data_IF_650279913348
#
_entry.id   IF_650279913348
#
_cell.length_a   1.000
_cell.length_b   1.000
_cell.length_c   1.000
_cell.angle_alpha   90.00
_cell.angle_beta   90.00
_cell.angle_gamma   90.00
#
_symmetry.space_group_name_H-M   'P 1'
#
loop_
_entity.id
_entity.type
_entity.pdbx_description
1 polymer ?
#
# COMPACT_ATOMS: atom_id res chain seq x y z
N UNK A 1 -2.88 -16.10 3.73
CA UNK A 1 -3.75 -16.77 2.82
C UNK A 1 -5.08 -17.04 2.94
N UNK A 2 -5.81 -16.13 1.53
CA UNK A 2 -6.99 -16.12 2.00
C UNK A 2 -7.52 -17.69 1.98
N UNK A 3 -8.99 -18.03 2.89
CA UNK A 3 -9.22 -18.77 2.79
C UNK A 3 -10.05 -19.53 1.84
N UNK A 4 -9.80 -20.91 1.37
CA UNK A 4 -10.66 -21.64 0.55
C UNK A 4 -11.40 -22.50 0.72
N UNK A 5 -12.47 -21.67 0.38
CA UNK A 5 -13.95 -22.55 0.38
C UNK A 5 -14.85 -23.28 -0.86
N UNK A 6 -15.60 -23.72 -0.95
CA UNK A 6 -16.69 -24.22 -2.14
C UNK A 6 -17.46 -22.64 -2.58
N UNK A 7 -17.06 -22.72 -4.18
CA UNK A 7 -18.07 -21.70 -4.69
C UNK A 7 -20.05 -21.63 -4.51
N UNK A 8 -20.30 -22.69 -4.22
CA UNK A 8 -21.78 -22.96 -3.45
C UNK A 8 -22.07 -22.66 -2.24
N UNK A 9 -20.80 -22.32 -1.34
CA UNK A 9 -20.85 -22.20 0.17
C UNK A 9 -21.46 -20.76 0.08
N UNK A 10 -22.89 -20.32 1.28
CA UNK A 10 -24.04 -19.32 1.41
C UNK A 10 -22.75 -18.47 1.84
N UNK A 11 -22.21 -18.59 2.62
CA UNK A 11 -20.92 -17.80 3.10
C UNK A 11 -20.05 -17.21 1.97
N UNK A 12 -19.78 -17.91 1.08
CA UNK A 12 -19.00 -17.20 -0.11
C UNK A 12 -19.42 -15.25 -0.22
N UNK A 13 -21.18 -15.51 -1.07
CA UNK A 13 -21.63 -14.57 -1.07
C UNK A 13 -21.51 -13.49 -0.06
N UNK A 14 -21.89 -14.14 1.59
CA UNK A 14 -21.89 -12.89 2.42
C UNK A 14 -20.49 -12.33 2.62
N UNK A 15 -19.29 -13.01 2.62
CA UNK A 15 -18.03 -12.86 2.87
C UNK A 15 -17.89 -11.79 1.98
N UNK A 16 -17.95 -11.99 0.42
CA UNK A 16 -18.18 -11.00 -0.52
C UNK A 16 -19.01 -9.67 -0.80
N UNK A 17 -20.01 -9.34 0.67
CA UNK A 17 -20.54 -8.15 0.35
C UNK A 17 -20.20 -7.55 1.65
N UNK A 18 -19.24 -8.46 2.70
CA UNK A 18 -18.35 -7.70 3.30
C UNK A 18 -17.07 -7.24 2.67
N UNK A 19 -16.97 -7.47 1.80
CA UNK A 19 -15.32 -7.04 0.93
C UNK A 19 -13.94 -8.05 1.76
N UNK A 20 -14.77 -8.92 1.89
CA UNK A 20 -14.13 -10.61 3.04
C UNK A 20 -13.35 -11.49 1.68
N UNK A 21 -12.35 -11.22 0.96
CA UNK A 21 -11.50 -12.20 -0.24
C UNK A 21 -11.84 -13.69 0.52
N UNK A 22 -12.16 -14.33 -0.54
CA UNK A 22 -12.21 -15.83 0.02
C UNK A 22 -11.53 -16.44 -1.37
N UNK A 23 -10.87 -17.78 -1.24
CA UNK A 23 -10.49 -18.46 -2.61
C UNK A 23 -11.52 -19.38 -2.75
N UNK A 24 -12.15 -19.50 -3.80
CA UNK A 24 -12.98 -20.28 -4.40
C UNK A 24 -12.34 -21.30 -5.00
N UNK A 25 -12.77 -22.66 -4.92
CA UNK A 25 -12.14 -24.05 -5.52
C UNK A 25 -12.26 -24.10 -7.18
N UNK A 26 -12.62 -22.92 -7.83
CA UNK A 26 -12.68 -22.93 -9.23
C UNK A 26 -10.97 -21.58 -9.14
N UNK A 27 -11.10 -21.15 -8.72
CA UNK A 27 -10.02 -19.96 -8.57
C UNK A 27 -8.53 -20.54 -7.77
N UNK A 28 -8.32 -21.31 -7.30
CA UNK A 28 -7.32 -21.92 -6.59
C UNK A 28 -6.94 -22.95 -7.54
N UNK A 29 -7.51 -23.75 -8.39
CA UNK A 29 -7.09 -24.52 -9.84
C UNK A 29 -6.35 -24.17 -10.30
N UNK A 30 -6.89 -22.81 -10.61
CA UNK A 30 -6.43 -22.07 -11.78
C UNK A 30 -5.06 -21.27 -11.56
N UNK A 31 -4.65 -21.27 -10.08
CA UNK A 31 -3.87 -20.09 -10.14
C UNK A 31 -2.17 -20.82 -9.80
N UNK A 32 -1.34 -20.70 -10.55
CA UNK A 32 0.04 -21.03 -9.99
C UNK A 32 0.35 -19.77 -9.20
N UNK A 33 1.36 -19.84 -8.37
CA UNK A 33 1.61 -18.89 -7.16
C UNK A 33 3.15 -18.21 -8.16
N UNK A 34 2.62 -17.13 -8.58
CA UNK A 34 4.46 -15.80 -8.78
C UNK A 34 4.63 -15.42 -7.91
N UNK A 35 5.48 -14.67 -7.81
CA UNK A 35 5.76 -13.43 -6.80
C UNK A 35 5.04 -12.25 -7.52
N UNK A 36 4.85 -11.70 -6.57
CA UNK A 36 4.27 -10.44 -6.78
C UNK A 36 5.64 -9.30 -7.27
N UNK A 37 5.61 -8.76 -8.59
CA UNK A 37 6.41 -7.90 -8.77
C UNK A 37 6.10 -6.45 -8.25
N UNK A 38 6.99 -5.93 -7.60
CA UNK A 38 6.86 -4.12 -7.09
C UNK A 38 7.52 -3.43 -7.76
N UNK A 39 7.58 -2.35 -7.75
CA UNK A 39 8.46 -0.98 -8.44
C UNK A 39 8.15 -0.21 -6.43
N UNK A 40 9.42 0.33 -6.75
CA UNK A 40 9.84 1.27 -5.57
C UNK A 40 10.49 2.54 -6.01
N UNK A 41 9.90 3.09 -7.01
CA UNK A 41 10.31 5.06 -6.92
C UNK A 41 10.68 5.59 -5.70
N UNK A 42 11.81 5.38 -5.42
CA UNK A 42 12.46 6.37 -4.00
C UNK A 42 12.84 7.54 -4.59
N UNK A 43 12.41 8.52 -4.43
CA UNK A 43 12.42 9.87 -4.66
C UNK A 43 13.08 10.93 -3.36
N UNK A 44 13.51 9.95 -2.23
CA UNK A 44 13.58 10.84 -1.09
C UNK A 44 15.33 10.94 -1.31
N UNK A 45 15.91 11.72 -0.70
CA UNK A 45 17.72 12.01 -0.62
C UNK A 45 18.08 11.19 -0.21
N UNK A 46 17.54 10.41 1.17
CA UNK A 46 18.10 9.71 1.86
C UNK A 46 17.96 7.81 2.13
N UNK A 47 18.52 7.86 0.25
CA UNK A 47 17.69 6.54 -0.08
C UNK A 47 17.49 5.05 0.64
N UNK A 48 18.78 4.98 1.28
CA UNK A 48 18.69 3.69 2.17
C UNK A 48 17.45 3.76 3.34
N UNK A 49 17.87 4.66 3.83
CA UNK A 49 16.88 4.80 5.25
C UNK A 49 15.73 4.29 4.66
N UNK A 50 15.21 5.26 3.29
CA UNK A 50 13.73 5.08 3.31
C UNK A 50 13.47 3.43 2.17
N UNK A 51 14.83 2.76 1.51
CA UNK A 51 14.06 1.71 1.46
C UNK A 51 13.98 0.76 2.57
N UNK A 52 15.05 0.60 3.75
CA UNK A 52 14.66 0.05 4.52
C UNK A 52 13.50 -0.06 5.47
N UNK A 53 12.79 1.45 5.18
CA UNK A 53 11.11 1.32 5.83
C UNK A 53 10.15 0.92 5.19
N UNK A 54 10.11 0.82 3.94
CA UNK A 54 9.08 0.38 2.84
C UNK A 54 9.24 -1.11 2.94
N UNK A 55 10.45 -1.87 2.31
CA UNK A 55 10.80 -2.84 2.58
C UNK A 55 10.81 -3.91 3.85
N UNK A 56 11.13 -2.87 4.99
CA UNK A 56 10.06 -3.52 6.28
C UNK A 56 8.93 -3.66 6.44
N UNK A 57 7.96 -2.69 5.82
CA UNK A 57 6.50 -2.52 5.37
C UNK A 57 6.14 -4.00 4.78
N UNK A 58 6.51 -4.04 3.39
CA UNK A 58 6.11 -4.73 2.70
C UNK A 58 6.71 -6.22 3.32
N UNK A 59 7.47 -6.37 3.88
CA UNK A 59 7.74 -8.13 4.44
C UNK A 59 6.98 -8.78 5.32
N UNK A 60 6.05 -7.53 5.73
CA UNK A 60 5.14 -8.84 6.62
C UNK A 60 4.25 -9.24 6.27
N UNK A 61 3.84 -9.92 5.22
CA UNK A 61 2.85 -10.55 4.15
C UNK A 61 3.46 -12.06 4.11
N UNK A 62 2.32 -12.73 4.30
CA UNK A 62 2.57 -14.43 3.29
C UNK A 62 3.05 -14.64 2.47
N UNK A 63 2.96 -13.40 1.38
CA UNK A 63 2.80 -13.06 -0.46
C UNK A 63 4.49 -13.10 -0.83
N UNK A 64 5.34 -13.63 -1.39
CA UNK A 64 6.36 -13.80 -1.87
C UNK A 64 6.17 -12.11 -2.76
N UNK A 65 7.32 -10.97 -2.70
CA UNK A 65 6.77 -9.81 -3.17
C UNK A 65 8.41 -9.85 -3.89
N UNK A 66 8.78 -9.69 -5.21
CA UNK A 66 9.78 -9.44 -6.09
C UNK A 66 10.02 -7.49 -6.32
N UNK A 67 11.06 -6.72 -5.43
CA UNK A 67 10.81 -5.57 -5.21
C UNK A 67 11.93 -5.09 -6.49
N UNK A 68 11.64 -3.84 -7.45
CA UNK A 68 12.97 -3.62 -8.37
C UNK A 68 12.52 -2.07 -7.83
N UNK A 69 14.25 -1.65 -7.28
CA UNK A 69 14.30 -0.18 -6.44
C UNK A 69 14.23 0.66 -8.17
N UNK A 70 13.81 1.41 -8.14
CA UNK A 70 13.89 3.01 -9.29
C UNK A 70 14.48 4.07 -9.00
N UNK A 71 15.12 4.37 -9.29
CA UNK A 71 15.42 5.91 -9.68
C UNK A 71 15.79 6.68 -10.57
N UNK A 72 15.09 8.22 -10.23
CA UNK A 72 15.18 8.69 -11.56
C UNK A 72 16.78 9.03 -12.41
N UNK A 73 16.66 8.94 -13.52
CA UNK A 73 17.62 9.17 -14.78
C UNK A 73 18.37 10.69 -14.87
N UNK A 74 17.18 11.35 -14.78
CA UNK A 74 17.40 12.79 -15.00
C UNK A 74 18.03 13.70 -13.48
N UNK A 75 17.77 13.08 -12.62
CA UNK A 75 18.30 13.88 -10.93
C UNK A 75 19.25 13.00 -10.56
N UNK A 76 20.53 13.67 -9.68
CA UNK A 76 21.99 13.06 -9.54
C UNK A 76 21.46 12.99 -7.78
N UNK A 77 21.56 11.69 -7.07
CA UNK A 77 21.10 11.81 -5.96
C UNK A 77 22.42 11.43 -5.11
N UNK A 78 22.62 13.00 -4.34
CA UNK A 78 23.91 13.68 -3.86
C UNK A 78 24.03 12.66 -2.07
N UNK A 79 23.53 11.91 -1.95
CA UNK A 79 23.29 11.63 -0.28
C UNK A 79 23.38 9.97 -0.31
N UNK A 80 23.86 9.39 -1.47
CA UNK A 80 23.74 7.85 -1.56
C UNK A 80 25.59 7.69 -2.22
N UNK A 81 25.75 6.71 -2.27
CA UNK A 81 27.13 6.41 -2.95
C UNK A 81 26.56 5.46 -4.47
N UNK A 82 27.49 6.54 -5.55
CA UNK A 82 26.89 5.79 -6.90
C UNK A 82 26.91 4.21 -7.14
N UNK A 83 27.99 3.92 -6.10
CA UNK A 83 28.22 2.18 -6.51
C UNK A 83 26.78 1.85 -5.73
N UNK A 84 26.35 2.33 -4.83
CA UNK A 84 25.01 1.56 -4.18
C UNK A 84 23.78 1.71 -4.99
N UNK A 85 23.64 3.15 -5.84
CA UNK A 85 22.61 3.46 -7.33
C UNK A 85 22.96 2.14 -8.19
N UNK A 86 23.91 1.90 -8.43
CA UNK A 86 24.38 0.91 -9.75
C UNK A 86 24.40 -0.17 -9.68
N UNK A 87 24.33 -0.53 -8.43
CA UNK A 87 24.34 -2.05 -7.77
C UNK A 87 22.87 -2.45 -7.51
N UNK A 88 22.31 -1.44 -7.24
CA UNK A 88 20.63 -1.93 -6.53
C UNK A 88 19.35 -1.59 -7.38
N UNK A 89 19.89 0.02 -8.03
CA UNK A 89 18.74 0.60 -8.31
C UNK A 89 18.80 0.53 -9.91
N UNK A 90 17.53 0.33 -10.84
CA UNK A 90 17.33 0.76 -11.90
C UNK A 90 16.92 1.97 -12.14
N UNK A 91 16.62 2.39 -13.63
CA UNK A 91 16.31 3.40 -14.27
C UNK A 91 15.27 2.92 -14.86
N UNK A 92 13.86 4.21 -15.54
CA UNK A 92 13.03 4.00 -15.84
C UNK A 92 13.31 3.24 -17.48
N UNK A 93 14.25 3.83 -18.14
CA UNK A 93 14.58 3.23 -19.46
C UNK A 93 14.73 1.26 -19.22
N UNK A 94 15.43 1.08 -18.05
CA UNK A 94 15.80 -0.43 -17.88
C UNK A 94 14.34 -1.12 -17.22
N UNK A 95 13.34 -0.49 -16.97
CA UNK A 95 11.84 -1.54 -16.85
C UNK A 95 10.77 -0.79 -17.49
N UNK A 96 11.09 0.02 -18.64
CA UNK A 96 9.74 0.50 -19.70
C UNK A 96 8.94 -0.69 -20.25
N UNK A 97 9.31 -1.60 -20.63
CA UNK A 97 8.90 -2.73 -21.70
C UNK A 97 8.65 -4.23 -20.70
N UNK A 98 8.29 -3.96 -19.21
CA UNK A 98 8.00 -4.73 -18.37
C UNK A 98 7.15 -4.01 -17.77
N UNK A 99 6.06 -5.20 -16.99
CA UNK A 99 4.95 -5.14 -16.45
C UNK A 99 5.39 -5.12 -14.72
N UNK A 100 4.51 -4.39 -13.99
CA UNK A 100 4.22 -4.86 -12.36
C UNK A 100 2.92 -5.09 -11.85
N UNK A 101 2.75 -5.62 -10.69
CA UNK A 101 1.46 -5.68 -9.98
C UNK A 101 1.32 -4.25 -9.30
N UNK A 102 2.45 -3.77 -8.62
CA UNK A 102 1.96 -2.50 -7.74
C UNK A 102 3.53 -1.72 -8.12
N UNK A 103 3.33 -0.32 -7.90
CA UNK A 103 4.01 0.71 -7.84
C UNK A 103 4.24 1.35 -6.59
N UNK A 104 4.81 2.03 -5.83
CA UNK A 104 5.20 3.15 -4.37
C UNK A 104 6.22 4.00 -5.63
N UNK A 105 5.79 5.36 -4.75
CA UNK A 105 6.44 6.52 -5.76
C UNK A 105 6.25 7.34 -3.86
N UNK A 106 7.66 7.45 -3.71
CA UNK A 106 7.78 8.17 -2.51
C UNK A 106 7.43 9.64 -2.41
N UNK A 107 7.62 10.01 -0.92
CA UNK A 107 7.55 11.84 -1.19
C UNK A 107 9.18 12.23 -1.43
N UNK A 108 9.36 13.31 -1.66
CA UNK A 108 10.63 14.44 -1.87
C UNK A 108 10.48 15.39 -1.17
N UNK A 109 11.87 15.70 -1.18
CA UNK A 109 11.89 17.46 0.14
C UNK A 109 11.86 18.48 -0.74
N UNK A 110 10.71 18.78 -1.55
CA UNK A 110 10.83 19.71 -2.99
C UNK A 110 9.29 20.51 -2.98
N UNK A 111 8.44 19.94 -1.76
CA UNK A 111 7.04 20.75 -1.92
C UNK A 111 6.97 22.10 -1.68
N UNK A 112 8.10 22.72 -1.83
CA UNK A 112 7.58 24.36 -2.33
C UNK A 112 7.99 24.96 -3.50
N UNK A 113 8.58 23.88 -3.95
CA UNK A 113 8.49 24.27 -6.04
C UNK A 113 7.42 24.00 -6.47
N UNK A 114 7.19 24.44 -7.58
CA UNK A 114 5.98 24.04 -8.53
C UNK A 114 6.53 22.60 -9.13
N UNK A 115 4.91 22.34 -9.45
CA UNK A 115 5.65 20.71 -9.75
C UNK A 115 6.86 20.88 -11.66
N UNK A 116 6.39 21.93 -12.24
CA UNK A 116 7.27 22.11 -12.96
C UNK A 116 8.49 22.93 -13.07
N UNK A 117 8.77 22.99 -12.15
CA UNK A 117 10.30 23.29 -11.55
C UNK A 117 11.06 22.60 -11.10
N UNK A 118 10.57 21.29 -10.56
CA UNK A 118 11.28 19.94 -9.80
C UNK A 118 12.02 19.53 -11.67
N UNK A 119 13.35 19.92 -11.41
CA UNK A 119 14.55 19.17 -12.14
C UNK A 119 14.08 18.04 -13.17
N UNK A 120 13.31 16.86 -12.53
CA UNK A 120 12.68 15.58 -12.79
C UNK A 120 11.63 15.81 -12.64
N UNK A 121 10.69 16.61 -13.04
CA UNK A 121 9.14 16.48 -13.27
C UNK A 121 9.00 16.01 -14.80
N UNK A 122 9.37 15.79 -15.64
CA UNK A 122 9.15 15.32 -17.02
C UNK A 122 9.11 14.00 -17.08
N UNK A 123 10.69 13.59 -15.87
CA UNK A 123 10.90 11.89 -16.27
C UNK A 123 9.74 11.29 -15.18
N UNK A 124 9.12 11.99 -14.40
CA UNK A 124 8.00 11.59 -12.99
C UNK A 124 6.99 11.60 -14.10
N UNK A 125 6.36 12.29 -14.79
CA UNK A 125 5.18 12.57 -15.78
C UNK A 125 5.26 11.24 -16.66
N UNK A 126 6.29 10.71 -17.34
CA UNK A 126 6.32 9.88 -18.32
C UNK A 126 6.36 8.32 -17.27
N UNK A 127 6.67 8.43 -16.04
CA UNK A 127 6.93 6.97 -15.39
C UNK A 127 5.54 7.10 -14.77
N UNK A 128 4.50 8.01 -14.33
CA UNK A 128 3.22 8.19 -13.64
C UNK A 128 2.23 7.67 -15.00
N UNK A 129 2.23 8.32 -16.13
CA UNK A 129 1.79 7.78 -17.38
C UNK A 129 1.93 6.32 -18.53
N UNK A 130 3.28 6.07 -17.87
CA UNK A 130 3.86 4.62 -18.10
C UNK A 130 2.68 3.62 -16.82
N UNK A 131 2.94 4.24 -15.72
CA UNK A 131 2.14 2.98 -15.11
C UNK A 131 0.55 2.63 -15.06
N UNK A 132 -0.01 3.32 -15.60
CA UNK A 132 -1.26 3.51 -16.27
C UNK A 132 -1.71 2.09 -16.96
N UNK A 133 -0.78 1.84 -17.92
CA UNK A 133 -0.76 0.81 -19.00
C UNK A 133 0.40 -0.52 -18.36
N UNK A 134 1.24 -0.11 -17.60
CA UNK A 134 2.25 -1.16 -16.98
C UNK A 134 2.38 -1.97 -15.58
N UNK A 135 1.89 -0.93 -15.07
CA UNK A 135 1.28 -0.82 -13.35
C UNK A 135 -0.13 -1.12 -13.29
N UNK A 136 -0.74 -2.25 -12.41
CA UNK A 136 -1.71 -2.63 -12.02
C UNK A 136 -2.53 -2.11 -10.74
N UNK A 137 -1.43 -1.46 -9.91
CA UNK A 137 -2.09 -0.41 -8.66
C UNK A 137 -0.75 0.04 -8.40
N UNK A 138 -0.71 1.44 -8.06
CA UNK A 138 -0.02 2.45 -7.52
C UNK A 138 -0.29 3.18 -5.90
N UNK A 139 0.76 3.18 -4.97
CA UNK A 139 0.57 3.53 -4.47
C UNK A 139 1.28 4.98 -3.97
N UNK A 140 1.18 6.00 -3.98
CA UNK A 140 1.98 7.52 -4.03
C UNK A 140 1.83 7.70 -2.25
N UNK A 141 2.25 8.42 -1.59
CA UNK A 141 3.05 8.80 -0.78
C UNK A 141 3.47 10.25 -0.32
N UNK A 142 3.09 10.85 0.29
CA UNK A 142 3.49 12.31 1.00
C UNK A 142 3.67 13.08 -0.03
N UNK A 143 4.79 14.08 -0.75
CA UNK A 143 5.23 14.59 -1.82
C UNK A 143 4.90 13.73 -3.61
N UNK A 144 4.98 12.67 -2.95
CA UNK A 144 4.91 11.43 -4.37
C UNK A 144 2.84 11.66 -4.41
N UNK A 145 2.30 11.44 -3.29
CA UNK A 145 0.80 11.64 -3.39
C UNK A 145 0.19 13.19 -4.04
N UNK A 146 0.42 14.17 -3.48
CA UNK A 146 0.52 15.54 -4.24
C UNK A 146 0.76 15.73 -5.57
N UNK A 147 1.83 14.82 -6.26
CA UNK A 147 2.60 14.86 -7.35
C UNK A 147 1.57 14.28 -8.35
N UNK A 148 1.34 12.45 -7.89
CA UNK A 148 0.08 12.02 -8.36
C UNK A 148 -1.29 12.54 -8.49
N UNK A 149 -2.26 13.22 -7.62
CA UNK A 149 -3.53 13.94 -7.41
C UNK A 149 -3.36 14.98 -8.70
N UNK A 150 -2.01 15.54 -8.55
CA UNK A 150 -1.62 16.89 -9.70
C UNK A 150 -1.79 16.50 -11.34
N UNK A 151 -0.58 15.40 -11.34
CA UNK A 151 -0.71 15.12 -12.47
C UNK A 151 -1.67 14.17 -12.93
N UNK A 152 -2.75 13.34 -12.79
CA UNK A 152 -3.75 11.92 -13.21
C UNK A 152 -5.57 13.20 -12.78
N UNK A 153 -5.24 14.04 -12.30
CA UNK A 153 -6.55 14.61 -11.87
C UNK A 153 -6.42 16.00 -11.84
N UNK A 154 -5.30 17.03 -11.96
CA UNK A 154 -5.31 18.53 -11.61
C UNK A 154 -5.70 19.17 -10.58
N UNK A 155 -5.69 18.28 -9.10
CA UNK A 155 -5.79 19.44 -7.97
C UNK A 155 -4.41 19.37 -7.17
N UNK A 156 -4.66 20.66 -7.40
CA UNK A 156 -3.86 21.58 -7.02
C UNK A 156 -3.17 21.07 -5.25
N UNK A 157 -1.66 21.37 -4.90
CA UNK A 157 -1.11 21.78 -3.67
C UNK A 157 -1.33 23.05 -3.21
N UNK A 158 -1.60 23.17 -2.11
CA UNK A 158 -1.15 24.65 -0.89
C UNK A 158 -0.59 24.47 -0.41
N UNK A 159 0.28 25.84 -0.13
CA UNK A 159 1.35 25.96 1.27
C UNK A 159 0.62 25.99 2.43
N UNK A 160 1.41 25.65 3.04
CA UNK A 160 0.84 25.77 4.93
C UNK A 160 1.61 27.18 5.18
N UNK A 161 1.12 27.74 6.34
CA UNK A 161 1.37 28.51 7.02
C UNK A 161 2.76 28.42 7.53
N UNK A 162 3.01 27.04 7.99
CA UNK A 162 4.34 26.89 8.49
C UNK A 162 4.30 25.34 8.54
N UNK A 163 5.65 24.63 8.54
CA UNK A 163 5.91 23.27 8.52
C UNK A 163 4.95 22.46 9.57
N UNK A 164 4.08 21.69 8.94
CA UNK A 164 3.54 20.90 9.61
C UNK A 164 4.31 19.34 10.01
N UNK A 165 4.66 19.32 11.12
CA UNK A 165 5.38 17.71 11.51
C UNK A 165 4.60 17.49 12.74
N UNK A 166 4.53 16.46 13.31
CA UNK A 166 4.30 15.74 14.09
C UNK A 166 3.46 14.14 14.15
N UNK A 167 3.04 13.52 15.00
CA UNK A 167 2.19 12.07 14.74
C UNK A 167 0.37 12.94 14.96
N UNK A 168 -0.07 13.11 14.16
CA UNK A 168 -2.02 13.37 14.33
C UNK A 168 -2.98 12.12 14.39
N UNK A 169 -4.12 12.82 15.19
CA UNK A 169 -5.40 11.79 15.29
C UNK A 169 -5.92 11.66 14.17
N UNK A 170 -6.44 10.94 13.12
CA UNK A 170 -7.30 11.07 12.01
C UNK A 170 -8.62 10.54 12.25
N UNK A 171 -9.25 10.46 11.80
CA UNK A 171 -10.60 9.43 11.47
C UNK A 171 -11.02 8.81 10.24
N UNK A 172 -11.42 7.85 9.78
CA UNK A 172 -12.29 7.60 8.58
C UNK A 172 -13.47 8.10 8.01
N UNK A 173 -13.14 8.65 6.99
CA UNK A 173 -14.71 9.08 6.55
C UNK A 173 -15.62 8.19 6.25
N UNK A 174 -16.74 8.29 6.54
CA UNK A 174 -17.78 7.32 7.08
C UNK A 174 -18.39 6.79 5.60
N UNK A 175 -18.59 5.67 4.92
CA UNK A 175 -18.68 5.38 3.54
C UNK A 175 -19.84 4.12 3.87
N UNK A 176 -21.03 4.40 2.66
CA UNK A 176 -21.78 3.01 2.96
C UNK A 176 -21.00 1.23 3.30
N UNK A 177 -19.89 1.40 2.97
CA UNK A 177 -18.69 0.27 2.84
C UNK A 177 -17.58 1.21 3.10
N UNK A 178 -16.83 0.05 3.69
CA UNK A 178 -15.02 0.84 4.53
C UNK A 178 -14.45 0.56 3.46
N UNK A 179 -13.40 1.25 3.00
CA UNK A 179 -12.32 0.89 1.98
C UNK A 179 -11.43 0.02 2.73
N UNK A 180 -11.54 -1.20 1.94
CA UNK A 180 -10.45 -2.22 1.97
C UNK A 180 -9.29 -1.84 2.27
N UNK A 181 -8.87 -0.70 1.82
CA UNK A 181 -7.04 -0.31 2.31
C UNK A 181 -7.20 0.19 4.08
N UNK A 182 -8.11 0.43 4.54
CA UNK A 182 -8.79 1.49 6.24
C UNK A 182 -9.14 -0.08 6.46
N UNK A 183 -8.96 -1.54 6.04
CA UNK A 183 -10.02 -2.59 6.54
C UNK A 183 -8.75 -3.08 8.24
N UNK A 184 -9.67 -2.86 9.11
CA UNK A 184 -8.80 -3.08 10.44
C UNK A 184 -8.22 -2.14 11.08
N UNK A 185 -8.47 -0.60 10.58
CA UNK A 185 -7.73 0.33 11.32
C UNK A 185 -9.29 0.59 12.37
N UNK A 186 -8.57 0.96 13.26
CA UNK A 186 -9.80 1.90 14.74
C UNK A 186 -10.87 3.04 13.77
N UNK A 187 -11.88 3.55 14.57
CA UNK A 187 -11.83 4.70 13.75
C UNK A 187 -11.75 6.19 13.95
N UNK A 188 -10.45 5.87 15.06
CA UNK A 188 -9.60 6.69 15.36
C UNK A 188 -8.18 6.16 15.13
N UNK A 189 -7.27 6.78 14.62
CA UNK A 189 -5.56 6.57 14.25
C UNK A 189 -4.64 7.62 13.93
N UNK A 190 -3.78 6.89 14.58
CA UNK A 190 -2.45 7.76 14.70
C UNK A 190 -1.41 7.40 13.11
N UNK A 191 -1.31 8.99 13.15
CA UNK A 191 -0.31 8.93 11.28
C UNK A 191 0.50 10.19 12.03
N UNK A 192 2.00 10.17 11.17
CA UNK A 192 3.14 10.77 10.92
C UNK A 192 2.74 11.85 9.64
N UNK A 193 3.25 13.18 9.85
CA UNK A 193 3.41 13.96 9.13
C UNK A 193 4.78 14.95 9.12
N UNK A 194 5.00 15.20 7.86
CA UNK A 194 6.12 15.99 7.64
C UNK A 194 6.03 16.43 6.39
N UNK A 195 5.55 17.87 6.22
CA UNK A 195 5.34 18.69 5.22
C UNK A 195 5.05 20.08 5.42
N UNK A 196 4.97 20.77 4.27
CA UNK A 196 4.97 22.39 3.82
C UNK A 196 3.85 22.66 3.33
N UNK A 197 3.29 21.43 2.46
CA UNK A 197 2.54 21.84 1.45
C UNK A 197 1.42 21.16 1.56
N UNK A 198 0.27 20.87 1.42
CA UNK A 198 -1.10 20.00 1.33
C UNK A 198 -2.21 19.96 -0.12
N UNK A 199 -2.84 18.81 -0.04
CA UNK A 199 -4.16 19.21 -0.48
C UNK A 199 -5.78 18.88 -0.02
N UNK A 200 -6.26 19.55 -0.06
CA UNK A 200 -7.39 20.36 0.44
C UNK A 200 -8.64 19.12 0.06
N UNK A 201 -9.16 18.61 1.36
CA UNK A 201 -10.35 17.80 1.41
C UNK A 201 -11.60 18.38 0.45
N UNK A 202 -11.67 19.21 0.39
CA UNK A 202 -12.57 20.21 -0.94
C UNK A 202 -12.55 19.81 -2.16
N UNK A 203 -11.09 19.93 -2.44
CA UNK A 203 -10.61 19.88 -3.69
C UNK A 203 -10.83 18.25 -4.38
N UNK A 204 -10.84 17.61 -3.08
CA UNK A 204 -10.68 15.59 -3.21
C UNK A 204 -12.20 15.76 -3.48
N UNK A 205 -13.18 16.11 -2.70
CA UNK A 205 -14.71 15.65 -2.59
C UNK A 205 -15.36 16.47 -3.88
N UNK A 206 -14.44 17.89 -4.22
CA UNK A 206 -14.88 18.38 -5.69
C UNK A 206 -14.63 17.24 -7.18
N UNK A 207 -14.00 16.18 -7.03
CA UNK A 207 -13.15 15.90 -8.06
C UNK A 207 -14.56 14.06 -8.28
N UNK A 208 -15.01 13.87 -9.62
CA UNK A 208 -16.17 12.88 -9.86
C UNK A 208 -15.08 11.73 -9.83
N UNK A 209 -13.66 11.62 -10.08
CA UNK A 209 -13.32 10.67 -10.21
C UNK A 209 -12.15 10.11 -8.51
N UNK A 210 -12.22 10.73 -7.86
CA UNK A 210 -11.98 10.37 -6.26
C UNK A 210 -12.15 10.25 -5.32
N UNK A 211 -12.30 9.62 -4.19
CA UNK A 211 -13.24 9.71 -2.80
C UNK A 211 -11.76 9.49 -1.81
N UNK A 212 -12.43 10.33 -1.02
CA UNK A 212 -11.82 10.70 0.54
C UNK A 212 -11.65 9.69 1.31
N UNK A 213 -11.18 9.00 2.26
CA UNK A 213 -11.03 7.58 2.59
C UNK A 213 -10.78 8.44 4.22
N UNK A 214 -9.69 9.15 4.78
CA UNK A 214 -9.30 9.50 5.98
C UNK A 214 -9.13 10.72 6.04
N UNK A 215 -9.18 11.63 7.26
CA UNK A 215 -8.74 12.97 7.54
C UNK A 215 -8.56 13.02 8.72
N UNK A 216 -7.48 14.22 9.21
CA UNK A 216 -7.42 14.64 10.51
C UNK A 216 -8.51 16.43 10.41
N UNK A 217 -8.34 16.89 11.80
CA UNK A 217 -9.33 18.04 12.12
C UNK A 217 -7.97 18.99 11.92
N UNK A 218 -6.66 18.26 12.67
CA UNK A 218 -5.36 19.24 12.10
C UNK A 218 -4.45 19.22 10.98
N UNK A 219 -4.41 17.78 10.34
CA UNK A 219 -3.26 17.68 9.66
C UNK A 219 -4.40 17.61 8.47
N UNK A 220 -5.06 17.90 8.13
CA UNK A 220 -6.44 17.58 6.97
C UNK A 220 -6.34 15.96 6.25
N UNK A 221 -6.19 16.21 4.91
CA UNK A 221 -5.77 15.03 4.01
C UNK A 221 -4.59 13.74 4.80
N UNK A 222 -5.78 12.35 5.03
CA UNK A 222 -4.80 11.48 5.24
C UNK A 222 -4.56 10.20 3.87
N UNK A 223 -5.71 10.24 3.31
CA UNK A 223 -5.70 9.44 2.22
C UNK A 223 -6.83 9.57 1.49
N UNK A 224 -6.63 9.05 0.28
CA UNK A 224 -7.69 9.20 -0.65
C UNK A 224 -7.47 8.16 -1.74
N UNK A 225 -7.99 8.04 -2.70
CA UNK A 225 -7.82 6.83 -3.56
C UNK A 225 -8.72 7.21 -4.70
N UNK A 226 -8.21 6.89 -6.30
CA UNK A 226 -8.83 6.67 -7.47
C UNK A 226 -10.75 5.76 -7.47
N UNK A 227 -11.62 6.36 -8.24
CA UNK A 227 -12.98 5.36 -7.78
C UNK A 227 -12.60 4.37 -9.07
N UNK A 228 -11.70 3.74 -9.79
CA UNK A 228 -11.48 2.83 -9.98
C UNK A 228 -10.50 1.94 -9.59
N UNK A 229 -10.56 2.19 -7.87
CA UNK A 229 -9.15 1.73 -7.42
C UNK A 229 -7.91 0.97 -7.36
N UNK A 230 -7.35 1.93 -8.34
CA UNK A 230 -6.12 1.85 -8.85
C UNK A 230 -4.92 2.65 -8.65
N UNK A 231 -5.31 4.10 -8.35
CA UNK A 231 -4.36 4.93 -7.19
C UNK A 231 -4.81 5.64 -6.18
N UNK A 232 -3.88 5.02 -4.95
CA UNK A 232 -3.15 5.44 -3.51
C UNK A 232 -3.06 6.85 -3.27
N UNK A 233 -3.42 7.48 -2.78
CA UNK A 233 -2.68 8.89 -2.57
C UNK A 233 -2.67 8.96 -0.62
N UNK A 234 -1.77 8.77 -0.42
CA UNK A 234 -1.44 8.93 1.39
C UNK A 234 -0.60 9.82 1.58
N UNK A 235 -1.04 11.09 2.35
CA UNK A 235 -0.41 12.32 2.38
C UNK A 235 0.13 12.20 3.89
N UNK A 236 0.43 11.19 4.10
CA UNK A 236 1.19 11.13 6.07
C UNK A 236 2.34 10.29 5.29
N UNK A 237 3.02 10.24 6.52
CA UNK A 237 4.52 8.64 6.03
C UNK A 237 3.85 8.02 6.98
N UNK A 238 3.37 6.59 7.01
CA UNK A 238 3.23 5.33 7.44
C UNK A 238 4.00 4.58 7.39
N UNK A 239 5.31 5.03 6.53
CA UNK A 239 6.64 4.17 6.43
C UNK A 239 7.57 4.37 7.51
N UNK A 240 7.54 5.70 8.32
CA UNK A 240 8.50 6.42 9.37
C UNK A 240 8.89 5.46 10.59
N UNK A 241 9.78 5.67 11.08
CA UNK A 241 10.16 4.78 12.19
C UNK A 241 10.24 5.64 12.77
N UNK A 242 10.53 5.22 14.22
CA UNK A 242 10.03 5.80 15.19
C UNK A 242 10.81 7.30 15.97
N UNK A 243 12.20 7.27 15.12
CA UNK A 243 13.35 8.01 15.28
C UNK A 243 13.49 8.89 14.08
N UNK A 244 12.57 8.94 13.35
CA UNK A 244 12.62 9.57 11.54
C UNK A 244 12.15 11.07 12.48
N UNK A 245 11.41 11.33 12.34
CA UNK A 245 10.75 12.80 12.76
C UNK A 245 11.97 13.49 13.77
N UNK A 246 12.37 12.81 14.76
CA UNK A 246 13.24 13.29 15.86
C UNK A 246 15.02 13.51 14.89
N UNK A 247 15.41 12.85 13.96
CA UNK A 247 16.16 13.22 13.16
C UNK A 247 15.91 14.28 12.07
N UNK A 248 14.63 14.39 11.68
CA UNK A 248 14.45 15.50 11.10
C UNK A 248 14.17 17.05 11.67
N UNK A 249 13.55 16.82 12.89
CA UNK A 249 13.95 17.83 13.70
C UNK A 249 15.34 18.83 14.61
N UNK A 250 16.13 17.22 14.80
CA UNK A 250 17.19 17.33 14.79
C UNK A 250 17.95 18.32 13.61
N UNK A 251 17.96 17.89 12.33
CA UNK A 251 18.62 18.60 11.21
C UNK A 251 18.24 19.61 10.90
N UNK A 252 16.97 20.12 11.08
CA UNK A 252 16.55 21.32 11.20
C UNK A 252 16.85 22.40 12.02
N UNK A 253 17.05 21.97 13.30
CA UNK A 253 17.42 23.30 14.19
C UNK A 253 19.15 23.27 14.09
N UNK A 254 19.21 22.28 13.29
CA UNK A 254 20.73 23.11 12.47
C UNK A 254 21.04 23.66 11.53
N UNK A 255 19.64 24.23 11.02
CA UNK A 255 19.71 25.00 9.49
C UNK A 255 18.96 26.56 9.55
N UNK A 256 17.86 26.10 10.69
CA UNK A 256 16.68 27.41 11.35
C UNK A 256 17.14 27.40 12.38
N UNK A 257 16.98 29.24 12.79
CA UNK A 257 17.25 29.37 14.40
C UNK A 257 16.06 28.84 14.89
N UNK A 258 14.77 28.88 14.25
CA UNK A 258 13.54 28.04 15.06
C UNK A 258 13.02 26.82 14.32
N UNK A 259 13.37 25.50 14.38
CA UNK A 259 12.71 24.43 13.78
C UNK A 259 11.18 24.09 14.79
N UNK A 260 10.19 24.30 13.49
CA UNK A 260 9.55 23.51 14.91
C UNK A 260 9.13 22.12 14.67
N UNK A 261 8.90 22.28 16.32
CA UNK A 261 8.97 20.75 17.10
C UNK A 261 7.64 19.79 16.60
N UNK A 262 7.96 18.76 16.22
CA UNK A 262 7.10 17.64 15.96
C UNK A 262 5.71 17.04 17.23
N UNK A 263 4.42 17.73 16.86
CA UNK A 263 3.52 17.67 17.94
C UNK A 263 3.23 16.23 17.95
N UNK A 264 2.75 16.39 19.32
CA UNK A 264 2.26 15.07 19.34
C UNK A 264 3.01 13.62 19.57
N UNK A 265 4.25 13.83 19.62
CA UNK A 265 5.12 12.82 19.36
C UNK A 265 6.29 12.81 20.36
N UNK A 266 6.68 13.37 21.07
CA UNK A 266 7.53 13.19 22.41
C UNK A 266 6.47 12.83 23.83
N UNK A 267 6.36 12.23 24.78
CA UNK A 267 6.24 12.33 25.72
C UNK A 267 6.09 13.91 26.46
N UNK A 268 5.19 14.09 27.08
CA UNK A 268 5.18 15.36 28.07
C UNK A 268 5.63 16.58 27.04
N UNK A 269 5.60 16.52 25.52
CA UNK A 269 6.11 17.24 24.42
C UNK A 269 7.53 17.83 24.88
N UNK A 270 8.39 16.68 25.29
CA UNK A 270 9.77 17.20 25.67
C UNK A 270 10.80 16.11 24.79
N UNK A 271 11.54 17.07 24.38
CA UNK A 271 12.46 16.75 22.99
C UNK A 271 13.44 15.41 23.61
N UNK A 272 14.09 15.81 24.90
CA UNK A 272 15.22 14.67 25.84
C UNK A 272 14.33 13.54 26.26
N UNK A 273 13.41 13.16 25.68
CA UNK A 273 12.59 11.86 25.62
C UNK A 273 12.65 11.27 24.72
N UNK A 274 12.51 9.81 24.89
CA UNK A 274 12.54 8.80 23.75
C UNK A 274 11.05 9.09 22.90
N UNK A 275 11.06 9.07 22.12
CA UNK A 275 9.89 9.66 21.05
C UNK A 275 8.67 8.01 21.41
N UNK A 276 7.38 8.64 21.11
CA UNK A 276 6.46 6.94 21.10
C UNK A 276 6.01 6.68 20.16
N UNK A 277 5.43 5.40 19.63
CA UNK A 277 5.46 4.95 18.82
C UNK A 277 3.52 4.40 18.41
N UNK A 278 2.64 4.88 18.06
CA UNK A 278 1.35 4.96 18.10
C UNK A 278 0.43 4.62 17.00
N UNK A 279 1.47 4.89 15.53
CA UNK A 279 0.95 4.73 14.49
C UNK A 279 1.33 3.32 13.26
N UNK A 280 2.00 2.48 14.32
CA UNK A 280 3.04 1.32 13.46
C UNK A 280 2.35 0.52 13.23
N UNK A 281 0.74 -0.20 13.88
CA UNK A 281 -0.06 -0.67 13.30
C UNK A 281 -0.81 -0.55 12.73
N UNK A 282 -1.13 0.51 12.51
CA UNK A 282 -2.13 1.16 11.30
C UNK A 282 -1.36 1.20 9.76
N UNK A 283 0.01 1.60 10.06
CA UNK A 283 0.70 1.77 8.95
C UNK A 283 1.02 0.64 8.18
N UNK A 284 1.46 -0.58 9.35
CA UNK A 284 1.29 -2.11 8.60
C UNK A 284 0.17 -2.69 7.79
N UNK A 285 -1.15 -2.03 8.74
CA UNK A 285 -2.47 -2.58 8.02
C UNK A 285 -2.54 -2.15 6.82
N UNK A 286 -2.11 -0.91 6.37
CA UNK A 286 -1.98 -0.11 5.26
C UNK A 286 -1.57 -0.62 4.07
N UNK A 287 -0.07 -0.69 4.12
CA UNK A 287 0.68 -1.44 3.05
C UNK A 287 0.54 -3.02 3.19
N UNK A 288 -0.16 -3.97 4.13
CA UNK A 288 -0.59 -5.16 3.94
C UNK A 288 -2.22 -5.09 3.15
N UNK A 289 -2.72 -4.41 3.53
CA UNK A 289 -4.62 -4.16 2.68
C UNK A 289 -4.10 -3.86 1.50
N UNK A 290 -3.12 -2.45 1.08
CA UNK A 290 -3.21 -2.58 -0.04
C UNK A 290 -2.57 -3.77 -0.94
N UNK A 291 -1.75 -3.99 -0.99
CA UNK A 291 -0.89 -5.58 -1.28
C UNK A 291 -1.82 -6.81 -1.29
N UNK A 292 -2.79 -7.04 -0.47
CA UNK A 292 -3.79 -7.89 -0.12
C UNK A 292 -4.58 -7.51 -0.99
N UNK A 293 -5.47 -6.66 -1.45
CA UNK A 293 -6.99 -6.35 -1.50
C UNK A 293 -6.65 -5.92 -2.98
N UNK A 294 -5.45 -4.90 -3.53
CA UNK A 294 -5.14 -3.63 -4.26
C UNK A 294 -4.11 -4.46 -5.59
N UNK A 295 -3.14 -5.20 -5.07
CA UNK A 295 -2.15 -5.63 -5.67
C UNK A 295 -2.38 -7.50 -6.26
N UNK A 296 -2.55 -8.04 -4.68
CA UNK A 296 -2.55 -9.58 -5.16
C UNK A 296 -3.97 -10.16 -5.58
N UNK A 297 -4.97 -9.23 -5.13
CA UNK A 297 -6.41 -10.25 -5.92
C UNK A 297 -6.79 -9.87 -6.82
N UNK A 298 -6.70 -8.52 -7.21
CA UNK A 298 -7.24 -7.87 -8.15
C UNK A 298 -6.12 -8.11 -9.92
N UNK A 299 -4.87 -7.78 -9.53
CA UNK A 299 -4.09 -8.07 -10.76
C UNK A 299 -4.33 -9.42 -11.43
N UNK A 300 -4.42 -9.43 -12.51
CA UNK A 300 -4.85 -10.27 -13.60
C UNK A 300 -3.42 -11.19 -13.47
N UNK A 301 -3.68 -12.48 -13.87
CA UNK A 301 -3.05 -13.89 -13.87
C UNK A 301 -1.87 -13.21 -14.74
N UNK A 302 -1.63 -13.36 -15.97
CA UNK A 302 -1.07 -12.42 -17.03
C UNK A 302 -0.70 -10.74 -16.73
N UNK A 303 0.25 -10.70 -16.13
CA UNK A 303 0.40 -9.15 -15.23
C UNK A 303 0.49 -7.76 -16.67
N UNK A 304 0.74 -8.46 -17.86
CA UNK A 304 0.47 -8.01 -19.43
C UNK A 304 -0.93 -7.26 -19.57
N UNK A 305 -2.24 -7.83 -18.71
CA UNK A 305 -3.34 -7.35 -19.38
C UNK A 305 -2.97 -6.43 -17.99
N UNK A 306 -2.35 -6.03 -16.87
CA UNK A 306 -2.34 -4.55 -16.02
C UNK A 306 -2.19 -3.66 -16.72
N UNK A 307 -3.63 -3.03 -16.47
CA UNK A 307 -4.17 -0.80 -17.12
C UNK A 307 -5.03 -1.25 -17.98
N UNK A 308 -5.36 -2.14 -18.54
CA UNK A 308 -6.21 -2.73 -19.31
C UNK A 308 -7.80 -2.31 -18.89
N UNK A 309 -8.73 -1.79 -19.15
CA UNK A 309 -9.83 -1.63 -18.97
C UNK A 309 -10.82 -3.19 -19.18
N UNK A 310 -11.57 -3.72 -18.56
CA UNK A 310 -12.76 -5.01 -18.65
C UNK A 310 -12.97 -5.10 -19.41
N UNK A 311 -13.61 -3.79 -20.54
CA UNK A 311 -13.88 -4.32 -21.74
C UNK A 311 -13.30 -4.76 -22.86
N UNK A 312 -11.98 -4.82 -22.67
CA UNK A 312 -11.09 -5.79 -23.66
C UNK A 312 -10.57 -7.30 -23.66
N UNK A 313 -11.20 -7.66 -22.77
CA UNK A 313 -10.74 -9.17 -22.63
C UNK A 313 -11.74 -9.48 -23.46
N UNK A 314 -11.69 -10.26 -24.12
CA UNK A 314 -12.24 -11.09 -24.92
C UNK A 314 -12.69 -12.02 -23.36
N UNK A 315 -14.19 -12.50 -23.64
CA UNK A 315 -14.46 -13.23 -22.87
C UNK A 315 -14.08 -14.31 -23.39
N UNK A 316 -13.13 -15.43 -22.63
CA UNK A 316 -13.13 -16.95 -22.87
C UNK A 316 -14.50 -17.19 -22.28
N UNK A 317 -15.23 -17.48 -23.28
CA UNK A 317 -16.38 -19.00 -22.84
C UNK A 317 -15.62 -19.93 -22.37
N UNK A 318 -15.61 -20.01 -21.50
CA UNK A 318 -15.27 -21.51 -20.93
C UNK A 318 -15.67 -22.47 -21.98
N UNK A 319 -15.56 -23.01 -22.23
CA UNK A 319 -14.86 -24.78 -23.17
C UNK A 319 -15.37 -25.28 -22.21
N UNK A 320 -16.47 -26.03 -21.92
CA UNK A 320 -16.91 -26.85 -20.93
C UNK A 320 -16.45 -27.98 -22.18
N UNK A 321 -15.56 -28.60 -21.04
CA UNK A 321 -15.16 -29.97 -22.13
C UNK A 321 -16.64 -31.15 -21.92
N UNK A 322 -17.22 -31.34 -23.00
CA UNK A 322 -18.16 -32.51 -23.09
C UNK A 322 -17.63 -33.29 -22.64
N UNK A 323 -18.81 -33.79 -20.76
CA UNK A 323 -18.78 -35.44 -20.41
C UNK A 323 -17.25 -35.85 -20.13
N UNK A 324 -17.00 -35.15 -18.60
CA UNK A 324 -16.00 -36.18 -17.78
C UNK A 324 -17.24 -36.98 -17.43
N UNK A 325 -16.98 -38.01 -18.24
CA UNK A 325 -17.49 -39.15 -17.29
C UNK A 325 -16.39 -39.49 -15.56
N UNK A 326 -17.41 -38.92 -14.64
CA UNK A 326 -16.99 -39.71 -13.25
C UNK A 326 -16.49 -41.54 -13.86
N UNK A 327 -14.99 -41.77 -13.73
CA UNK A 327 -14.65 -42.77 -13.17
C UNK A 327 -15.29 -43.11 -12.15
N UNK A 328 -15.95 -44.18 -11.84
CA UNK A 328 -16.27 -45.04 -10.75
C UNK A 328 -15.00 -45.20 -10.67
N UNK A 329 -14.28 -44.93 -9.23
CA UNK A 329 -13.47 -45.56 -8.66
C UNK A 329 -14.20 -46.78 -7.85
N UNK A 330 -14.13 -48.07 -8.58
CA UNK A 330 -14.49 -49.76 -7.55
C UNK A 330 -13.20 -49.56 -6.60
N UNK A 331 -13.04 -48.96 -5.85
CA UNK A 331 -12.01 -49.13 -4.79
C UNK A 331 -12.47 -48.71 -3.33
N UNK A 332 -13.55 -48.29 -3.13
CA UNK A 332 -14.24 -47.98 -2.16
C UNK A 332 -14.08 -48.97 -0.90
N UNK A 333 -13.57 -49.78 -0.48
CA UNK A 333 -13.24 -50.74 0.88
C UNK A 333 -13.55 -50.33 1.91
N UNK A 334 -14.42 -49.17 2.32
CA UNK A 334 -15.17 -48.60 3.44
C UNK A 334 -14.39 -48.27 4.44
N UNK A 335 -13.00 -48.39 4.30
CA UNK A 335 -11.95 -48.19 5.43
C UNK A 335 -12.06 -46.59 5.71
N UNK A 336 -12.77 -46.34 6.46
CA UNK A 336 -12.77 -44.87 7.32
C UNK A 336 -11.20 -44.68 8.27
N UNK A 337 -10.20 -44.28 8.05
CA UNK A 337 -9.26 -44.19 9.10
C UNK A 337 -9.58 -43.41 10.16
N UNK A 338 -10.60 -42.62 10.04
CA UNK A 338 -11.15 -41.77 11.58
C UNK A 338 -12.03 -42.56 12.36
N UNK A 339 -12.38 -43.64 11.78
CA UNK A 339 -13.58 -44.23 12.86
C UNK A 339 -12.76 -45.07 14.10
N UNK A 340 -11.17 -45.58 13.90
CA UNK A 340 -10.69 -46.24 14.23
C UNK A 340 -10.06 -45.52 15.52
N UNK A 341 -10.15 -44.39 15.69
CA UNK A 341 -9.45 -43.63 16.80
C UNK A 341 -10.29 -44.02 17.92
N UNK A 342 -9.90 -44.63 19.13
CA UNK A 342 -10.15 -44.56 20.56
C UNK A 342 -9.73 -43.01 20.78
N UNK A 343 -11.20 -42.87 21.67
CA UNK A 343 -10.89 -41.79 22.62
C UNK A 343 -9.43 -41.57 23.36
N UNK A 344 -8.86 -41.05 23.26
CA UNK A 344 -7.81 -40.52 23.88
C UNK A 344 -8.63 -39.33 25.02
N UNK A 345 -8.37 -39.84 26.38
CA UNK A 345 -8.58 -39.48 27.76
C UNK A 345 -8.02 -37.55 27.05
N UNK A 346 -9.03 -36.59 27.43
CA UNK A 346 -8.92 -34.88 27.29
C UNK A 346 -7.22 -34.74 28.31
N UNK A 347 -6.36 -34.08 27.27
CA UNK A 347 -5.14 -33.87 27.84
C UNK A 347 -5.13 -32.29 29.00
N UNK A 348 -6.34 -32.42 29.71
CA UNK A 348 -6.75 -31.45 30.84
C UNK A 348 -6.77 -32.39 31.97
N UNK A 349 -5.87 -31.97 32.40
CA UNK A 349 -5.50 -32.09 33.69
C UNK A 349 -6.65 -31.21 34.96
N UNK A 350 -7.51 -31.80 35.77
CA UNK A 350 -8.84 -31.55 36.68
C UNK A 350 -8.07 -30.11 37.37
N UNK A 351 -8.82 -28.95 37.02
CA UNK A 351 -8.80 -27.82 37.26
C UNK A 351 -7.84 -27.40 38.97
N UNK A 352 -7.03 -27.06 39.31
CA UNK A 352 -6.34 -26.79 40.52
C UNK A 352 -6.72 -26.16 41.32
N UNK A 353 -7.83 -25.56 41.32
CA UNK A 353 -8.54 -24.90 42.53
C UNK A 353 -10.03 -24.85 42.92
N UNK A 354 -10.00 -26.60 42.97
CA UNK A 354 -11.41 -27.10 43.19
C UNK A 354 -11.01 -27.99 44.47
#
# INVERSE_FOLDING_TARGET
>A
MPIRIPDALPATDLLAQENIFVMTEYRAMHQDIRPLRVVLLNLMPTKIATETQILRKLSNTPLQIEVTLLRMASHDAKNVSEQHLETFYRTFGDIAHEHFDGMIITGAPVELLDFEEVDYWPELCRIMEWSDTHVHSTLHICWGAQAGIYFHYGVQKHELPAKMTGVFEHRQIQSKLTSPLLRGFDDLFWAPHSRYTEVRAEDIEAHPELELLAVSDEAGVYAAKSVDSRRFFVFGHPEYDRATLSAEYERDLGRMDEAPKPKHYYPDDDPSQAPRSNWRAHAQLLYTNWLNYYVYQTTPYDVRLAGKSDGETPAAKPTVPAESKYMEREDDDGYDPWSDRREETPFFEPDPWR
#
